data_IF_352104098592
#
_entry.id   IF_352104098592
#
_cell.length_a   1.000
_cell.length_b   1.000
_cell.length_c   1.000
_cell.angle_alpha   90.00
_cell.angle_beta   90.00
_cell.angle_gamma   90.00
#
_symmetry.space_group_name_H-M   'P 1'
#
loop_
_entity.id
_entity.type
_entity.pdbx_description
1 polymer ?
#
# COMPACT_ATOMS: atom_id res chain seq x y z
N UNK A 1 -9.07 5.02 11.86
CA UNK A 1 -8.04 4.42 10.97
C UNK A 1 -7.78 4.57 9.82
N UNK A 2 -7.36 5.32 8.71
CA UNK A 2 -7.31 5.40 7.37
C UNK A 2 -6.46 4.28 6.37
N UNK A 3 -6.85 3.78 5.39
CA UNK A 3 -6.46 2.36 4.85
C UNK A 3 -6.36 2.94 3.64
N UNK A 4 -5.03 3.29 2.73
CA UNK A 4 -5.14 3.51 1.36
C UNK A 4 -4.20 2.02 0.87
N UNK A 5 -5.28 1.43 -0.33
CA UNK A 5 -5.38 0.49 -0.91
C UNK A 5 -4.96 0.53 -2.45
N UNK A 6 -4.80 -0.35 -3.10
CA UNK A 6 -4.15 -0.17 -4.67
C UNK A 6 -3.03 -0.76 -5.07
N UNK A 7 -2.98 -1.02 -5.88
CA UNK A 7 -1.15 -2.06 -7.21
C UNK A 7 -0.58 -1.19 -6.81
N UNK A 8 0.76 -1.81 -6.69
CA UNK A 8 1.97 -1.08 -6.48
C UNK A 8 2.44 0.45 -7.37
N UNK A 9 3.18 1.45 -6.41
CA UNK A 9 3.57 2.32 -7.76
C UNK A 9 2.57 3.47 -7.89
N UNK A 10 1.12 3.25 -6.97
CA UNK A 10 0.26 3.88 -7.19
C UNK A 10 0.51 5.29 -6.21
N UNK A 11 1.31 5.37 -5.73
CA UNK A 11 1.29 6.87 -4.74
C UNK A 11 0.90 6.76 -3.43
N UNK A 12 0.61 5.20 -2.83
CA UNK A 12 0.12 5.18 -1.54
C UNK A 12 0.63 5.57 -0.37
N UNK A 13 2.19 5.42 -0.50
CA UNK A 13 3.24 5.91 0.42
C UNK A 13 3.48 7.02 0.52
N UNK A 14 3.56 7.72 -0.69
CA UNK A 14 3.99 9.04 -0.93
C UNK A 14 2.49 10.43 -0.49
N UNK A 15 1.34 9.61 -0.44
CA UNK A 15 0.01 10.04 -0.15
C UNK A 15 -0.06 10.57 1.26
N UNK A 16 0.53 9.03 1.96
CA UNK A 16 0.14 8.78 3.25
C UNK A 16 1.28 9.97 4.09
N UNK A 17 2.34 9.73 3.47
CA UNK A 17 3.25 10.91 4.41
C UNK A 17 2.93 12.63 3.86
N UNK A 18 2.67 13.05 2.73
CA UNK A 18 2.33 13.99 2.46
C UNK A 18 0.93 14.69 3.44
N UNK A 19 0.08 13.49 3.57
CA UNK A 19 -0.87 13.96 4.26
C UNK A 19 -0.54 14.11 6.09
N UNK A 20 0.71 13.52 6.55
CA UNK A 20 0.91 13.42 8.16
C UNK A 20 2.02 14.49 7.92
N UNK A 21 2.68 14.89 6.80
CA UNK A 21 3.40 16.29 6.70
C UNK A 21 2.57 17.63 6.54
N UNK A 22 1.53 17.51 5.91
CA UNK A 22 0.63 18.53 5.78
C UNK A 22 -1.01 18.97 6.39
N UNK A 23 -1.00 17.89 7.17
CA UNK A 23 -2.04 17.42 9.07
C UNK A 23 -1.52 16.58 9.65
N UNK A 24 -0.22 16.78 10.59
CA UNK A 24 0.07 16.55 11.44
C UNK A 24 -0.21 16.45 12.82
N UNK A 25 -1.69 17.14 12.78
CA UNK A 25 -2.35 17.10 13.96
C UNK A 25 -3.56 16.00 13.89
N UNK A 26 -3.99 15.58 12.72
CA UNK A 26 -4.62 14.63 12.25
C UNK A 26 -4.20 13.54 11.88
N UNK A 27 -3.17 13.32 11.32
CA UNK A 27 -2.59 12.44 10.64
C UNK A 27 -1.35 11.38 11.16
N UNK A 28 -0.87 10.14 11.51
CA UNK A 28 0.29 9.81 11.49
C UNK A 28 0.55 8.38 10.44
N UNK A 29 1.76 8.54 10.40
CA UNK A 29 1.90 7.27 9.60
C UNK A 29 2.96 5.65 10.73
N UNK A 30 1.79 4.90 10.33
CA UNK A 30 1.89 3.51 11.17
C UNK A 30 3.52 3.47 10.47
N UNK A 31 4.79 3.02 10.84
CA UNK A 31 5.79 2.18 10.29
C UNK A 31 6.23 0.88 9.84
N UNK A 32 5.89 0.18 8.62
CA UNK A 32 5.76 -0.63 8.12
C UNK A 32 6.86 -1.85 8.81
N UNK A 33 6.44 -2.73 8.45
CA UNK A 33 7.47 -4.23 9.12
C UNK A 33 7.67 -5.05 7.74
N UNK A 34 8.95 -5.24 7.38
CA UNK A 34 9.24 -6.33 6.09
C UNK A 34 10.78 -6.95 6.27
N UNK A 35 10.62 -8.01 5.29
CA UNK A 35 11.66 -9.02 5.89
C UNK A 35 12.60 -9.37 4.72
N UNK A 36 12.39 -8.60 3.39
CA UNK A 36 12.72 -7.91 3.16
C UNK A 36 13.91 -6.66 3.31
N UNK A 37 15.75 -6.82 3.26
CA UNK A 37 16.51 -5.86 3.42
C UNK A 37 16.31 -4.81 3.02
N UNK A 38 17.14 -3.56 3.70
CA UNK A 38 16.92 -2.22 2.97
C UNK A 38 17.19 -2.08 1.48
N UNK A 39 16.71 -1.06 0.47
CA UNK A 39 17.35 -0.71 -0.21
C UNK A 39 18.11 0.76 -0.35
N UNK A 40 18.83 0.53 -1.43
CA UNK A 40 19.80 2.00 -1.06
C UNK A 40 18.63 3.17 -0.84
N UNK A 41 19.35 4.07 0.66
CA UNK A 41 18.41 5.11 0.81
C UNK A 41 17.57 5.08 1.84
N UNK A 42 16.98 3.99 2.10
CA UNK A 42 15.67 3.67 2.91
C UNK A 42 16.64 2.79 4.11
N UNK A 43 15.90 3.65 5.64
CA UNK A 43 16.62 4.10 6.54
C UNK A 43 15.32 2.99 7.91
N UNK A 44 16.04 2.14 8.74
CA UNK A 44 15.12 1.25 9.63
C UNK A 44 14.36 2.48 10.66
N UNK A 45 13.47 1.75 11.06
CA UNK A 45 12.43 3.01 11.78
C UNK A 45 12.02 4.22 11.68
N UNK A 46 12.16 4.36 9.61
CA UNK A 46 11.55 5.74 8.52
C UNK A 46 11.16 4.65 7.75
N UNK A 47 11.73 4.28 6.88
CA UNK A 47 10.69 3.19 5.81
C UNK A 47 9.94 2.57 6.17
N UNK A 48 10.81 1.57 6.79
CA UNK A 48 10.28 0.21 7.15
C UNK A 48 10.94 -0.01 8.43
N UNK A 49 10.35 -1.16 9.50
CA UNK A 49 10.96 -2.02 10.13
C UNK A 49 11.48 -3.11 9.72
N UNK A 50 12.96 -3.01 9.45
CA UNK A 50 13.35 -4.14 8.67
C UNK A 50 13.54 -5.45 9.62
N UNK A 51 13.15 -6.26 9.28
CA UNK A 51 13.25 -7.72 10.34
C UNK A 51 13.27 -8.92 9.80
N UNK A 52 13.84 -10.11 11.11
CA UNK A 52 14.11 -11.44 10.38
C UNK A 52 12.43 -11.81 10.09
N UNK A 53 12.64 -13.20 9.19
CA UNK A 53 11.08 -13.42 8.97
C UNK A 53 11.12 -14.56 10.11
N UNK A 54 11.33 -14.86 10.81
CA UNK A 54 11.50 -15.20 12.47
C UNK A 54 10.47 -14.27 12.90
N UNK A 55 10.97 -13.43 13.40
CA UNK A 55 10.46 -12.19 13.92
C UNK A 55 9.42 -11.33 13.63
N UNK A 56 8.75 -11.20 12.15
CA UNK A 56 7.63 -11.40 11.68
C UNK A 56 7.03 -12.62 11.95
N UNK A 57 6.98 -13.21 11.59
CA UNK A 57 5.71 -14.81 11.76
C UNK A 57 5.58 -14.62 13.72
N UNK A 58 6.41 -14.31 14.09
CA UNK A 58 6.38 -13.52 15.62
C UNK A 58 5.39 -12.42 16.09
N UNK A 59 5.36 -11.76 15.22
CA UNK A 59 4.53 -10.35 14.87
C UNK A 59 3.20 -10.70 14.90
N UNK A 60 3.17 -11.55 13.33
CA UNK A 60 2.07 -12.25 12.87
C UNK A 60 1.05 -12.56 13.90
N UNK A 61 1.65 -13.37 14.63
CA UNK A 61 0.57 -14.01 15.54
C UNK A 61 -0.13 -12.52 17.09
N UNK A 62 0.90 -11.81 17.23
CA UNK A 62 0.58 -10.72 18.06
C UNK A 62 -0.33 -9.23 17.35
N UNK A 63 -0.07 -9.30 15.93
CA UNK A 63 -1.01 -8.27 15.65
C UNK A 63 -2.50 -8.96 15.04
N UNK A 64 -2.66 -10.32 14.52
CA UNK A 64 -3.92 -11.03 14.53
C UNK A 64 -5.16 -10.66 16.01
N UNK A 65 -3.97 -10.97 16.99
CA UNK A 65 -4.49 -10.78 18.45
C UNK A 65 -5.05 -9.57 18.46
N UNK A 66 -4.28 -8.13 18.33
CA UNK A 66 -4.42 -7.45 18.64
C UNK A 66 -5.81 -6.19 17.46
N UNK A 67 -5.61 -7.18 16.41
CA UNK A 67 -6.55 -6.69 15.38
C UNK A 67 -8.00 -7.40 15.98
N UNK A 68 -7.98 -8.42 16.27
CA UNK A 68 -9.54 -9.30 16.66
C UNK A 68 -9.56 -8.34 17.66
N UNK A 69 -9.06 -7.69 18.74
CA UNK A 69 -9.93 -7.18 19.97
C UNK A 69 -10.09 -5.78 19.65
N UNK A 70 -9.79 -5.29 18.66
CA UNK A 70 -9.83 -3.87 18.38
C UNK A 70 -11.17 -3.44 17.91
N UNK A 71 -12.15 -2.45 17.69
CA UNK A 71 -13.12 -2.16 17.19
C UNK A 71 -12.78 -1.07 16.13
N UNK A 72 -12.01 -1.44 15.24
CA UNK A 72 -11.29 -0.25 14.62
C UNK A 72 -12.61 -0.58 13.08
N UNK A 73 -13.37 1.05 13.27
CA UNK A 73 -14.09 0.82 11.56
C UNK A 73 -13.09 1.74 10.60
N UNK A 74 -12.38 1.34 9.77
CA UNK A 74 -11.24 1.47 8.93
C UNK A 74 -12.03 1.93 7.65
N UNK A 75 -11.58 3.11 6.90
CA UNK A 75 -11.43 3.89 5.93
C UNK A 75 -11.34 3.40 4.74
N UNK A 76 -11.56 2.51 3.68
CA UNK A 76 -10.56 2.18 2.71
C UNK A 76 -11.01 3.17 1.69
N UNK A 77 -9.26 3.78 1.19
CA UNK A 77 -9.45 4.52 0.14
C UNK A 77 -8.62 3.78 -1.20
N UNK A 78 -9.57 3.34 -2.33
CA UNK A 78 -8.49 2.65 -3.19
C UNK A 78 -7.98 3.70 -4.02
N UNK A 79 -6.87 3.38 -4.46
CA UNK A 79 -5.40 4.16 -5.62
C UNK A 79 -5.67 3.14 -6.76
N UNK A 80 -6.46 3.66 -7.48
CA UNK A 80 -6.48 2.89 -9.09
C UNK A 80 -5.57 3.44 -10.22
N UNK A 81 -4.93 2.99 -11.04
CA UNK A 81 -4.29 3.82 -12.42
C UNK A 81 -6.32 3.41 -13.04
N UNK A 82 -5.85 4.64 -14.01
CA UNK A 82 -6.62 5.22 -14.66
C UNK A 82 -6.51 4.26 -16.28
N UNK A 83 -5.39 4.01 -16.52
CA UNK A 83 -4.45 4.14 -17.85
C UNK A 83 -3.70 2.74 -17.64
N UNK A 84 -4.07 1.61 -18.19
CA UNK A 84 -2.92 0.02 -17.77
C UNK A 84 -1.81 0.37 -18.43
N UNK A 85 -1.86 0.72 -19.72
CA UNK A 85 -1.06 0.99 -20.47
C UNK A 85 0.43 2.08 -20.08
N UNK A 86 -0.44 2.90 -19.63
CA UNK A 86 0.63 4.37 -19.27
C UNK A 86 1.27 3.69 -17.62
N UNK A 87 0.97 3.24 -17.02
CA UNK A 87 0.98 2.59 -15.49
C UNK A 87 2.17 1.64 -16.02
N UNK A 88 1.70 0.75 -16.47
CA UNK A 88 2.68 -0.58 -17.17
C UNK A 88 4.22 -0.20 -17.49
N UNK A 89 4.13 0.89 -18.40
CA UNK A 89 5.35 2.02 -19.27
C UNK A 89 5.86 2.80 -17.95
N UNK A 90 5.34 2.91 -17.24
CA UNK A 90 5.79 3.87 -16.14
C UNK A 90 6.46 2.81 -14.77
N UNK A 91 6.15 1.64 -14.62
CA UNK A 91 6.45 0.50 -13.98
C UNK A 91 7.98 0.05 -14.37
N UNK A 92 7.98 -0.10 -15.57
CA UNK A 92 9.16 -0.69 -16.91
C UNK A 92 10.20 0.42 -16.85
N UNK A 93 9.76 1.46 -16.98
CA UNK A 93 10.57 2.98 -17.04
C UNK A 93 11.52 2.70 -15.74
N UNK A 94 10.69 2.64 -14.29
CA UNK A 94 11.80 2.51 -13.06
C UNK A 94 12.74 1.71 -13.39
N UNK A 95 12.92 0.64 -13.68
CA UNK A 95 13.91 -0.79 -13.62
C UNK A 95 14.17 -1.02 -12.34
N UNK A 96 13.09 -0.82 -11.20
CA UNK A 96 13.20 -1.32 -9.99
C UNK A 96 12.33 -2.61 -9.74
N UNK A 97 11.64 -2.69 -10.67
CA UNK A 97 10.99 -4.59 -10.40
C UNK A 97 10.82 -5.19 -12.17
N UNK A 98 10.86 -6.25 -11.66
CA UNK A 98 10.86 -7.79 -12.38
C UNK A 98 9.74 -7.65 -13.60
N UNK A 99 10.05 -8.47 -14.74
CA UNK A 99 8.72 -8.66 -15.71
C UNK A 99 7.74 -9.21 -15.16
N UNK A 100 7.56 -10.45 -13.95
CA UNK A 100 6.16 -10.64 -12.97
C UNK A 100 5.81 -9.71 -12.19
N UNK A 101 6.78 -8.90 -11.43
CA UNK A 101 6.33 -8.20 -10.41
C UNK A 101 5.41 -6.78 -11.17
N UNK A 102 5.68 -6.49 -12.32
CA UNK A 102 5.21 -5.59 -13.24
C UNK A 102 3.71 -6.22 -13.98
N UNK A 103 3.81 -7.40 -13.97
CA UNK A 103 2.50 -8.49 -14.72
C UNK A 103 1.28 -8.50 -13.66
N UNK A 104 1.72 -8.79 -12.51
CA UNK A 104 1.54 -8.98 -11.06
C UNK A 104 0.75 -7.80 -10.65
N UNK A 105 0.95 -6.68 -11.32
CA UNK A 105 0.84 -5.50 -10.49
C UNK A 105 -0.68 -4.40 -11.49
N UNK A 106 -0.21 -5.23 -13.04
CA UNK A 106 -1.05 -4.29 -14.02
C UNK A 106 -2.48 -5.61 -13.82
N UNK A 107 -2.45 -6.64 -13.30
CA UNK A 107 -3.40 -7.62 -13.51
C UNK A 107 -4.34 -7.40 -12.24
N UNK A 108 -3.89 -6.66 -10.95
CA UNK A 108 -4.42 -6.40 -9.65
C UNK A 108 -5.36 -5.02 -10.16
N UNK A 109 -5.22 -3.90 -11.14
CA UNK A 109 -5.73 -3.23 -11.47
C UNK A 109 -7.11 -4.04 -11.77
N UNK A 110 -7.75 -4.72 -12.46
CA UNK A 110 -8.32 -5.41 -12.80
C UNK A 110 -9.34 -6.26 -12.11
N UNK A 111 -8.19 -6.47 -10.82
CA UNK A 111 -8.87 -7.32 -9.41
C UNK A 111 -9.55 -6.15 -8.79
N UNK A 112 -8.94 -4.91 -8.63
CA UNK A 112 -9.78 -4.11 -7.24
C UNK A 112 -10.83 -3.30 -8.53
N UNK A 113 -10.42 -2.99 -9.68
CA UNK A 113 -11.58 -2.41 -10.70
C UNK A 113 -13.12 -3.79 -10.86
N UNK A 114 -12.54 -4.91 -10.64
CA UNK A 114 -13.84 -5.93 -10.08
C UNK A 114 -14.87 -5.68 -9.36
N UNK A 115 -13.42 -5.87 -7.95
CA UNK A 115 -13.94 -5.44 -6.76
C UNK A 115 -14.82 -4.42 -6.33
N UNK A 116 -14.77 -3.41 -6.98
CA UNK A 116 -15.56 -2.14 -6.61
C UNK A 116 -16.87 -2.06 -7.38
N UNK A 117 -16.63 -2.66 -8.38
CA UNK A 117 -18.04 -2.48 -9.62
C UNK A 117 -19.00 -3.76 -8.73
N UNK A 118 -18.47 -4.96 -7.90
CA UNK A 118 -19.17 -6.09 -7.62
C UNK A 118 -19.81 -5.95 -6.35
N UNK A 119 -18.89 -4.77 -5.66
CA UNK A 119 -19.13 -4.92 -4.20
C UNK A 119 -19.51 -3.39 -3.79
N UNK A 120 -20.52 -2.11 -4.05
CA UNK A 120 -20.45 -1.18 -3.95
C UNK A 120 -20.31 -1.01 -1.68
N UNK A 121 -19.30 -0.09 -1.73
CA UNK A 121 -19.69 0.54 -0.32
C UNK A 121 -18.14 -0.43 0.04
N UNK A 122 -17.42 -1.60 -0.81
CA UNK A 122 -16.45 -2.58 -0.12
C UNK A 122 -14.64 -1.37 0.24
N UNK A 123 -15.00 -0.74 -0.76
CA UNK A 123 -14.17 0.86 -0.66
C UNK A 123 -14.88 2.22 -0.72
N UNK A 124 -14.37 2.77 0.62
CA UNK A 124 -15.12 4.22 1.03
C UNK A 124 -14.92 5.48 -0.11
N UNK A 125 -13.95 5.45 -0.83
CA UNK A 125 -13.56 6.28 -2.00
C UNK A 125 -12.57 5.35 -2.84
N UNK A 126 -12.87 6.38 -4.00
CA UNK A 126 -11.86 5.58 -4.87
C UNK A 126 -11.03 7.14 -5.85
N UNK A 127 -9.66 6.93 -5.23
CA UNK A 127 -9.05 8.07 -6.48
C UNK A 127 -8.24 7.27 -7.45
N UNK A 128 -8.86 8.18 -8.99
CA UNK A 128 -7.70 7.80 -9.90
C UNK A 128 -6.26 8.31 -9.47
N UNK A 129 -5.32 7.16 -9.96
CA UNK A 129 -3.68 7.93 -10.03
C UNK A 129 -3.17 7.86 -11.36
N UNK A 130 -2.46 8.20 -11.62
CA UNK A 130 -1.49 8.44 -12.83
C UNK A 130 -1.79 9.85 -14.14
N UNK A 131 -2.71 10.61 -13.41
CA UNK A 131 -2.90 12.06 -14.09
C UNK A 131 -1.51 12.78 -14.00
#
# INVERSE_FOLDING_TARGET
MLVLTGPQACGKRELAHKLCREFSDFFAYGVCHTTRGPYFGEEDGSDYHFVTEEDFQNMIHMGVFSLKNSHFEPRYILMIPTDKEQYSMRLRTRALYTRTQIDTAVARVDTYALINRERPGFFDHVIPCGT
#
